data_IF_289566557771
#
_entry.id   IF_289566557771
#
_cell.length_a   1.000
_cell.length_b   1.000
_cell.length_c   1.000
_cell.angle_alpha   90.00
_cell.angle_beta   90.00
_cell.angle_gamma   90.00
#
_symmetry.space_group_name_H-M   'P 1'
#
loop_
_entity.id
_entity.type
_entity.pdbx_description
1 polymer ?
#
# COMPACT_ATOMS: atom_id res chain seq x y z
N UNK A 1 -14.06 10.45 -11.05
CA UNK A 1 -13.10 9.11 -10.89
C UNK A 1 -12.47 8.96 -9.87
N UNK A 2 -12.60 8.52 -8.68
CA UNK A 2 -12.04 9.37 -7.78
C UNK A 2 -10.94 8.02 -7.51
N UNK A 3 -9.89 8.37 -6.72
CA UNK A 3 -9.02 7.90 -6.22
C UNK A 3 -8.74 6.71 -5.40
N UNK A 4 -10.03 7.02 -4.52
CA UNK A 4 -10.84 5.72 -3.92
C UNK A 4 -11.15 4.37 -4.41
N UNK A 5 -11.26 4.04 -6.22
CA UNK A 5 -11.78 3.08 -6.47
C UNK A 5 -10.48 2.40 -7.11
N UNK A 6 -9.29 3.42 -6.95
CA UNK A 6 -8.34 2.71 -7.97
C UNK A 6 -7.15 1.46 -6.68
N UNK A 7 -7.86 1.22 -6.03
CA UNK A 7 -7.54 0.96 -4.89
C UNK A 7 -8.52 -0.29 -4.01
N UNK A 8 -9.52 -0.27 -5.14
CA UNK A 8 -10.81 -1.74 -4.37
C UNK A 8 -10.34 -3.02 -5.06
N UNK A 9 -9.65 -3.33 -5.92
CA UNK A 9 -9.27 -4.72 -6.61
C UNK A 9 -7.46 -4.63 -6.29
N UNK A 10 -6.65 -3.60 -5.35
CA UNK A 10 -5.20 -4.13 -5.27
C UNK A 10 -4.96 -4.77 -4.95
N UNK A 11 -5.32 -5.61 -4.62
CA UNK A 11 -4.78 -7.00 -4.08
C UNK A 11 -4.98 -7.95 -5.19
N UNK A 12 -6.02 -8.18 -5.91
CA UNK A 12 -6.37 -8.65 -6.65
C UNK A 12 -5.16 -8.75 -8.60
N UNK A 13 -5.21 -7.29 -8.72
CA UNK A 13 -4.32 -6.36 -9.49
C UNK A 13 -2.79 -6.95 -9.09
N UNK A 14 -2.24 -7.02 -7.79
CA UNK A 14 -1.12 -7.08 -7.68
C UNK A 14 -0.94 -8.87 -7.82
N UNK A 15 -2.27 -9.81 -7.34
CA UNK A 15 -1.61 -10.74 -7.39
C UNK A 15 -1.49 -11.19 -8.54
N UNK A 16 -2.13 -10.84 -9.46
CA UNK A 16 -1.96 -11.15 -11.44
C UNK A 16 -0.55 -10.49 -11.31
N UNK A 17 -0.23 -9.40 -10.95
CA UNK A 17 0.56 -9.08 -11.61
C UNK A 17 2.19 -9.91 -11.36
N UNK A 18 2.37 -10.25 -9.60
CA UNK A 18 3.28 -11.23 -9.40
C UNK A 18 2.96 -12.66 -9.24
N UNK A 19 1.63 -12.90 -10.72
CA UNK A 19 1.76 -14.50 -10.71
C UNK A 19 2.35 -14.31 -12.13
N UNK A 20 1.93 -13.44 -13.36
CA UNK A 20 2.09 -13.38 -14.41
C UNK A 20 4.25 -13.35 -14.65
N UNK A 21 4.91 -12.93 -13.09
CA UNK A 21 6.29 -12.98 -13.13
C UNK A 21 6.57 -14.05 -12.39
N UNK A 22 5.67 -15.49 -12.37
CA UNK A 22 5.99 -16.77 -11.83
C UNK A 22 5.99 -16.92 -10.13
N UNK A 23 5.71 -15.58 -9.44
CA UNK A 23 5.78 -16.30 -8.21
C UNK A 23 4.13 -17.26 -7.40
N UNK A 24 4.61 -17.68 -6.90
CA UNK A 24 3.27 -18.39 -5.92
C UNK A 24 2.16 -17.49 -5.67
N UNK A 25 1.01 -18.17 -5.24
CA UNK A 25 -0.04 -17.63 -4.41
C UNK A 25 -0.12 -18.11 -3.75
N UNK A 26 -0.61 -17.90 -2.27
CA UNK A 26 -1.53 -18.31 -0.81
C UNK A 26 -2.80 -17.31 -0.77
N UNK A 27 -3.84 -18.85 -0.85
CA UNK A 27 -4.75 -18.10 -0.51
C UNK A 27 -5.64 -17.83 1.19
N UNK A 28 -6.08 -17.03 2.18
CA UNK A 28 -6.18 -16.54 2.85
C UNK A 28 -7.53 -17.01 3.59
N UNK A 29 -7.80 -18.25 3.86
CA UNK A 29 -8.83 -18.04 4.85
C UNK A 29 -9.68 -17.11 5.96
N UNK A 30 -10.84 -16.72 5.88
CA UNK A 30 -11.90 -17.39 4.90
C UNK A 30 -12.21 -16.33 3.59
N UNK A 31 -11.71 -15.60 3.89
CA UNK A 31 -11.59 -14.58 2.40
C UNK A 31 -10.90 -15.51 0.72
N UNK A 32 -12.06 -15.17 0.17
CA UNK A 32 -11.31 -15.68 -1.49
C UNK A 32 -10.44 -14.78 -1.81
N UNK A 33 -9.02 -14.13 -1.53
CA UNK A 33 -8.34 -12.89 -2.04
C UNK A 33 -6.88 -14.13 -2.17
N UNK A 34 -6.28 -13.75 -3.00
CA UNK A 34 -5.01 -14.53 -3.16
C UNK A 34 -3.69 -13.91 -2.97
N UNK A 35 -3.09 -14.11 -1.89
CA UNK A 35 -1.78 -12.99 -1.90
C UNK A 35 -0.69 -13.80 -2.66
N UNK A 36 -0.06 -13.19 -3.16
CA UNK A 36 0.99 -13.60 -4.64
C UNK A 36 2.30 -13.92 -3.09
N UNK A 37 3.01 -14.87 -3.14
CA UNK A 37 4.15 -15.22 -2.13
C UNK A 37 5.75 -15.16 -2.97
N UNK A 38 6.38 -14.28 -2.09
CA UNK A 38 7.29 -14.00 -2.77
C UNK A 38 8.73 -13.99 -1.71
N UNK A 39 9.51 -14.56 -2.14
CA UNK A 39 10.66 -15.37 -1.07
C UNK A 39 10.30 -15.82 0.06
N UNK A 40 9.12 -16.87 0.21
CA UNK A 40 8.46 -17.27 1.44
C UNK A 40 7.87 -16.49 2.51
N UNK A 41 7.74 -15.37 1.94
CA UNK A 41 6.97 -13.82 2.86
C UNK A 41 5.76 -13.87 1.97
N UNK A 42 4.79 -13.72 2.84
CA UNK A 42 3.04 -12.97 2.61
C UNK A 42 3.19 -11.56 1.44
N UNK A 43 3.07 -11.07 0.66
CA UNK A 43 2.69 -9.83 0.37
C UNK A 43 1.36 -9.26 0.66
N UNK A 44 0.87 -8.30 1.49
CA UNK A 44 -0.53 -7.85 1.53
C UNK A 44 -0.30 -6.23 1.26
N UNK A 45 -1.19 -5.98 0.10
CA UNK A 45 -1.12 -4.37 -0.33
C UNK A 45 -2.56 -4.21 0.69
N UNK A 46 -2.04 -3.21 1.44
CA UNK A 46 -3.04 -2.36 2.11
C UNK A 46 -3.22 -0.43 1.88
N UNK A 47 -3.92 -0.04 1.19
CA UNK A 47 -4.48 1.67 1.94
C UNK A 47 -5.00 1.63 3.13
N UNK A 48 -3.44 2.47 3.95
CA UNK A 48 -4.10 2.44 5.16
C UNK A 48 -5.31 3.50 5.74
N UNK A 49 -6.50 3.52 6.32
CA UNK A 49 -7.13 4.77 6.85
C UNK A 49 -6.28 5.59 7.64
N UNK A 50 -6.85 6.71 7.27
CA UNK A 50 -6.60 7.58 8.49
C UNK A 50 -6.78 7.92 9.69
N UNK A 51 -6.68 6.54 10.13
CA UNK A 51 -6.61 6.12 11.47
C UNK A 51 -5.03 6.36 12.17
N UNK A 52 -5.06 7.01 13.77
CA UNK A 52 -4.24 7.12 14.28
C UNK A 52 -3.54 6.02 14.56
N UNK A 53 -4.22 4.89 14.82
CA UNK A 53 -3.96 3.24 15.20
C UNK A 53 -4.12 2.32 14.39
N UNK A 54 -4.33 2.72 13.01
CA UNK A 54 -4.76 2.03 11.34
C UNK A 54 -3.71 0.74 11.73
N UNK A 55 -2.66 0.85 11.79
CA UNK A 55 -1.10 -0.24 12.11
C UNK A 55 -1.46 -1.37 12.58
N UNK A 56 -1.83 -0.73 14.34
CA UNK A 56 -1.94 -2.19 15.56
C UNK A 56 -2.77 -2.52 14.88
N UNK A 57 -4.38 -2.20 14.94
CA UNK A 57 -5.41 -2.51 14.39
C UNK A 57 -5.76 -3.64 13.36
N UNK A 58 -4.59 -3.78 12.52
CA UNK A 58 -4.42 -4.59 11.21
C UNK A 58 -5.10 -5.57 11.61
N UNK A 59 -4.73 -6.08 12.80
CA UNK A 59 -5.00 -7.92 12.87
C UNK A 59 -6.68 -7.69 13.57
N UNK A 60 -6.98 -7.18 13.50
CA UNK A 60 -8.36 -6.95 14.47
C UNK A 60 -9.67 -7.73 13.61
N UNK A 61 -9.26 -7.71 12.24
CA UNK A 61 -10.06 -8.98 10.85
C UNK A 61 -9.32 -9.64 11.13
N UNK A 62 -10.50 -11.08 11.15
CA UNK A 62 -10.41 -12.64 11.12
C UNK A 62 -9.61 -13.26 9.75
N UNK A 63 -9.75 -12.09 9.15
CA UNK A 63 -8.80 -12.54 7.37
C UNK A 63 -7.80 -12.09 7.49
N UNK A 64 -7.29 -10.89 8.00
CA UNK A 64 -6.11 -10.83 7.93
C UNK A 64 -5.49 -11.25 9.10
N UNK A 65 -5.47 -11.47 10.31
CA UNK A 65 -5.37 -12.21 11.36
C UNK A 65 -4.27 -13.33 10.61
N UNK A 66 -5.76 -13.91 9.76
CA UNK A 66 -4.59 -15.53 9.26
C UNK A 66 -3.81 -15.51 8.52
N UNK A 67 -3.24 -13.93 8.26
CA UNK A 67 -2.07 -13.91 7.54
C UNK A 67 -0.94 -14.18 8.42
N UNK A 68 -1.01 -14.02 9.63
CA UNK A 68 -0.06 -14.21 10.78
C UNK A 68 0.09 -15.44 11.30
N UNK A 69 -0.44 -16.69 10.56
CA UNK A 69 -1.01 -17.89 10.60
C UNK A 69 -0.40 -18.91 9.32
N UNK A 70 -0.27 -18.19 8.31
CA UNK A 70 0.04 -18.92 6.88
C UNK A 70 1.08 -19.95 7.18
N UNK A 71 1.00 -21.01 6.92
CA UNK A 71 2.16 -22.06 6.93
C UNK A 71 2.68 -21.53 5.54
N UNK A 72 4.27 -21.96 5.39
CA UNK A 72 5.46 -22.39 4.14
C UNK A 72 4.35 -23.18 3.48
N UNK A 73 4.55 -22.70 1.72
CA UNK A 73 4.36 -23.34 0.93
C UNK A 73 5.31 -24.27 0.76
N UNK A 74 4.87 -25.90 0.33
CA UNK A 74 6.14 -26.55 -0.82
C UNK A 74 6.95 -26.17 -1.47
N UNK A 75 8.17 -25.88 -1.23
CA UNK A 75 9.63 -25.56 -2.16
C UNK A 75 9.17 -26.27 -3.30
N UNK A 76 8.85 -25.74 -4.62
CA UNK A 76 8.30 -25.42 -5.83
C UNK A 76 10.23 -26.42 -6.22
N UNK A 77 10.26 -27.37 -7.35
CA UNK A 77 11.27 -27.66 -7.81
C UNK A 77 11.96 -26.42 -8.67
N UNK A 78 11.67 -25.34 -9.08
CA UNK A 78 12.33 -24.44 -10.06
C UNK A 78 11.59 -22.66 -9.25
N UNK A 79 11.72 -22.51 -7.99
CA UNK A 79 12.11 -20.98 -7.44
C UNK A 79 12.75 -20.23 -8.81
N UNK A 80 12.05 -19.23 -9.01
CA UNK A 80 12.85 -18.04 -9.92
C UNK A 80 13.80 -17.21 -9.10
N UNK A 81 13.20 -17.22 -7.87
CA UNK A 81 14.16 -16.64 -6.93
C UNK A 81 15.82 -17.28 -6.65
N UNK A 82 15.62 -18.43 -6.34
CA UNK A 82 16.95 -19.44 -6.32
C UNK A 82 17.65 -19.14 -8.25
N UNK A 83 17.06 -19.06 -8.99
CA UNK A 83 17.69 -18.58 -10.35
C UNK A 83 18.81 -17.15 -10.56
N UNK A 84 18.35 -16.53 -9.72
CA UNK A 84 18.88 -15.13 -9.33
C UNK A 84 20.48 -14.73 -8.33
N UNK A 85 20.35 -15.55 -7.74
CA UNK A 85 21.49 -15.64 -6.51
C UNK A 85 22.98 -16.54 -6.55
N UNK A 86 23.77 -15.50 -5.94
CA UNK A 86 25.07 -16.45 -6.11
C UNK A 86 24.58 -17.89 -5.27
N UNK A 87 25.28 -18.85 -5.56
CA UNK A 87 25.55 -20.10 -4.92
C UNK A 87 25.82 -20.32 -3.39
N UNK A 88 24.98 -20.65 -2.41
CA UNK A 88 25.94 -21.15 -0.64
C UNK A 88 26.73 -21.46 -0.78
N UNK A 89 27.54 -20.75 -0.38
CA UNK A 89 28.59 -22.12 0.39
C UNK A 89 28.57 -22.90 1.75
N UNK A 90 28.66 -24.16 1.60
CA UNK A 90 28.57 -25.44 2.47
C UNK A 90 29.60 -24.68 3.84
N UNK A 91 28.65 -24.13 5.10
CA UNK A 91 29.75 -24.02 5.89
C UNK A 91 28.74 -24.99 7.22
N UNK A 92 29.92 -25.96 7.79
CA UNK A 92 29.65 -27.39 9.02
C UNK A 92 28.98 -26.66 10.52
N UNK A 93 28.22 -27.31 11.13
CA UNK A 93 28.76 -27.59 12.63
C UNK A 93 28.30 -26.44 13.49
N UNK A 94 27.09 -26.30 13.14
CA UNK A 94 26.37 -25.68 15.28
C UNK A 94 25.39 -25.71 15.09
N UNK A 95 24.25 -26.84 15.18
CA UNK A 95 23.66 -26.56 14.16
C UNK A 95 22.24 -26.62 15.75
N UNK A 96 22.25 -26.86 17.19
CA UNK A 96 21.89 -27.32 18.23
C UNK A 96 20.73 -26.06 18.62
N UNK A 97 21.22 -24.91 18.67
CA UNK A 97 20.01 -24.01 19.01
C UNK A 97 19.65 -22.97 18.14
N UNK A 98 20.61 -22.74 16.59
CA UNK A 98 19.84 -21.87 15.25
C UNK A 98 18.80 -22.67 14.71
N UNK A 99 18.60 -24.14 14.52
CA UNK A 99 17.76 -24.95 14.22
C UNK A 99 16.43 -24.50 15.18
N UNK A 100 16.57 -24.59 16.13
CA UNK A 100 15.37 -24.19 17.29
C UNK A 100 14.56 -22.76 17.06
N UNK A 101 15.61 -21.76 16.83
CA UNK A 101 15.01 -20.38 16.39
C UNK A 101 14.76 -20.25 14.93
N UNK A 102 15.54 -21.48 14.31
CA UNK A 102 15.00 -21.26 12.36
C UNK A 102 13.96 -22.47 12.25
N UNK A 103 13.50 -23.23 13.81
CA UNK A 103 12.40 -24.06 13.51
C UNK A 103 10.93 -23.46 13.80
N UNK A 104 11.03 -22.25 15.36
CA UNK A 104 10.02 -21.21 15.74
C UNK A 104 9.92 -20.56 14.38
N UNK A 105 10.71 -20.06 13.39
CA UNK A 105 10.35 -19.19 12.75
C UNK A 105 10.06 -19.72 11.23
N UNK A 106 9.96 -21.19 11.08
CA UNK A 106 9.95 -22.02 9.58
C UNK A 106 8.57 -22.49 9.75
N UNK A 107 7.68 -21.86 10.55
CA UNK A 107 6.63 -22.77 10.73
C UNK A 107 5.39 -21.84 10.15
N UNK A 108 5.61 -20.79 9.70
CA UNK A 108 4.71 -19.60 9.58
C UNK A 108 5.33 -18.52 8.31
N UNK A 109 4.94 -18.29 7.36
CA UNK A 109 5.19 -17.45 6.53
C UNK A 109 4.92 -16.04 7.51
N UNK A 110 6.31 -15.60 6.73
CA UNK A 110 6.16 -13.90 7.61
C UNK A 110 5.91 -12.90 6.52
N UNK A 111 4.36 -12.23 7.18
CA UNK A 111 3.83 -11.19 6.28
C UNK A 111 4.38 -9.65 5.95
N UNK A 112 4.61 -9.85 5.18
CA UNK A 112 4.91 -8.14 4.65
C UNK A 112 3.95 -7.12 4.10
N UNK A 113 3.72 -6.27 4.71
CA UNK A 113 2.89 -5.14 4.78
C UNK A 113 3.57 -4.12 3.81
N UNK A 114 2.73 -3.43 2.74
CA UNK A 114 2.97 -2.74 2.07
C UNK A 114 1.73 -1.76 2.04
N UNK A 115 2.28 -0.88 2.90
CA UNK A 115 0.91 0.34 3.37
C UNK A 115 0.83 1.49 2.45
N UNK A 116 0.27 1.71 1.99
CA UNK A 116 -0.10 2.76 0.61
C UNK A 116 -0.92 3.99 1.04
N UNK A 117 -0.93 4.89 1.52
CA UNK A 117 -1.06 5.94 2.05
C UNK A 117 -1.40 6.93 1.01
N UNK A 118 -2.82 7.29 1.21
CA UNK A 118 -3.05 8.08 -0.53
C UNK A 118 -4.68 8.85 0.39
N UNK A 119 -4.84 9.76 0.05
CA UNK A 119 -5.80 11.44 0.01
C UNK A 119 -6.94 10.60 -0.87
N UNK A 120 -7.98 11.27 -1.02
CA UNK A 120 -8.94 11.64 -2.29
C UNK A 120 -8.35 12.25 -3.47
N UNK A 121 -7.28 12.89 -3.42
CA UNK A 121 -6.68 13.82 -4.30
C UNK A 121 -4.97 13.04 -5.10
N UNK A 122 -4.80 12.87 -4.17
CA UNK A 122 -3.26 11.92 -4.83
C UNK A 122 -2.66 11.02 -3.67
N UNK A 123 -1.97 9.65 -3.97
CA UNK A 123 -1.06 8.96 -3.54
C UNK A 123 0.09 9.94 -2.39
N UNK A 124 0.80 9.80 -1.05
CA UNK A 124 0.85 10.37 -0.52
C UNK A 124 2.49 9.51 -0.30
N UNK A 125 2.63 8.19 -0.46
CA UNK A 125 3.94 7.08 0.33
C UNK A 125 3.30 5.88 -0.11
N UNK A 126 4.09 5.20 -0.55
CA UNK A 126 4.36 3.88 -0.38
C UNK A 126 5.48 3.15 0.41
N UNK A 127 4.86 2.48 1.78
CA UNK A 127 5.80 1.85 2.70
C UNK A 127 5.67 0.33 2.27
N UNK A 128 6.60 0.05 3.13
CA UNK A 128 6.73 -1.66 3.68
C UNK A 128 7.28 -2.15 4.91
N UNK A 129 7.02 -3.02 5.91
CA UNK A 129 7.60 -3.54 6.59
C UNK A 129 7.20 -5.20 6.89
N UNK A 130 8.01 -5.33 7.67
CA UNK A 130 7.71 -6.97 8.01
C UNK A 130 6.49 -6.88 9.29
N UNK A 131 5.24 -7.26 9.10
CA UNK A 131 4.88 -7.09 10.31
C UNK A 131 4.44 -8.63 10.87
N UNK A 132 4.66 -8.02 12.75
CA UNK A 132 4.76 -9.43 13.47
C UNK A 132 3.40 -9.50 14.29
N UNK A 133 2.87 -10.16 14.69
CA UNK A 133 1.35 -9.56 15.69
C UNK A 133 1.96 -10.15 16.87
N UNK A 134 2.06 -9.19 17.80
CA UNK A 134 2.16 -9.30 19.38
C UNK A 134 1.06 -9.77 20.40
N UNK A 135 0.84 -11.14 20.73
CA UNK A 135 -0.02 -12.41 21.03
C UNK A 135 -0.19 -11.53 22.37
N UNK A 136 1.10 -10.85 22.97
CA UNK A 136 0.28 -10.37 24.28
C UNK A 136 -0.72 -9.11 24.17
N UNK A 137 -0.64 -8.15 23.43
CA UNK A 137 -1.31 -6.79 23.34
C UNK A 137 -2.38 -7.00 22.14
N UNK A 138 -2.50 -7.99 21.30
CA UNK A 138 -2.84 -8.20 20.03
C UNK A 138 -2.50 -7.58 18.85
N UNK A 139 -1.48 -6.42 19.00
CA UNK A 139 -1.28 -5.46 18.27
C UNK A 139 -0.40 -5.45 17.24
N UNK A 140 -0.19 -5.22 15.92
CA UNK A 140 0.41 -5.62 14.80
C UNK A 140 1.57 -4.28 15.00
N UNK A 141 3.11 -5.18 15.25
CA UNK A 141 4.01 -4.30 15.23
C UNK A 141 5.30 -4.45 13.85
N UNK A 142 5.74 -2.79 13.49
CA UNK A 142 6.27 -2.96 12.22
C UNK A 142 7.81 -2.94 12.35
N UNK A 143 8.66 -4.37 11.71
CA UNK A 143 10.18 -4.07 11.31
C UNK A 143 10.42 -4.15 10.32
N UNK A 144 11.66 -3.29 10.00
CA UNK A 144 12.18 -3.04 9.22
C UNK A 144 11.30 -2.01 8.00
N UNK A 145 11.02 -0.98 8.38
CA UNK A 145 10.11 -0.04 8.00
C UNK A 145 10.99 0.80 6.71
N UNK A 146 10.88 0.77 5.34
CA UNK A 146 11.42 1.17 4.44
C UNK A 146 9.92 1.99 3.50
N UNK A 147 10.76 2.89 2.80
CA UNK A 147 9.90 3.80 1.54
C UNK A 147 10.17 2.98 0.75
N UNK A 148 9.26 2.68 0.17
CA UNK A 148 9.45 2.41 -1.40
C UNK A 148 9.23 3.61 -2.89
N UNK A 149 8.17 4.13 -2.39
CA UNK A 149 7.91 5.81 -3.12
C UNK A 149 7.32 6.84 -2.29
N UNK A 150 8.31 8.22 -2.49
CA UNK A 150 7.52 9.17 -2.07
C UNK A 150 7.61 10.07 -2.99
N UNK A 151 6.95 11.22 -3.11
CA UNK A 151 6.64 12.31 -4.06
C UNK A 151 8.08 12.85 -4.11
N UNK A 152 8.27 12.94 -4.75
CA UNK A 152 9.68 13.85 -5.19
C UNK A 152 9.28 15.50 -4.87
N UNK A 153 9.94 16.30 -3.38
CA UNK A 153 9.60 17.07 -3.31
C UNK A 153 10.09 18.46 -4.32
N UNK A 154 9.74 18.29 -4.79
CA UNK A 154 10.57 19.59 -5.79
C UNK A 154 11.00 20.40 -4.92
N UNK A 155 11.92 21.18 -4.47
CA UNK A 155 12.48 22.21 -3.26
C UNK A 155 12.82 23.58 -4.54
N UNK A 156 11.51 23.46 -5.55
CA UNK A 156 11.93 24.32 -5.89
C UNK A 156 10.00 24.81 -6.19
N UNK A 157 9.04 24.51 -5.52
CA UNK A 157 8.09 24.94 -5.28
C UNK A 157 8.43 26.38 -4.10
N UNK A 158 9.24 27.21 -4.52
CA UNK A 158 8.77 28.92 -4.09
C UNK A 158 7.47 28.57 -3.76
N UNK A 159 7.06 28.90 -2.88
CA UNK A 159 5.93 29.51 -2.37
C UNK A 159 4.89 29.83 -3.59
N UNK A 160 3.96 28.86 -3.21
CA UNK A 160 2.57 29.20 -4.33
C UNK A 160 2.23 30.57 -2.96
N UNK A 161 2.61 31.67 -3.84
CA UNK A 161 2.26 33.26 -3.14
C UNK A 161 0.67 33.07 -3.79
N UNK A 162 -0.05 32.29 -3.36
CA UNK A 162 -1.53 32.36 -3.36
C UNK A 162 -1.96 34.03 -3.38
N UNK A 163 -1.94 34.96 -4.55
CA UNK A 163 -2.54 35.91 -3.86
C UNK A 163 -3.63 36.12 -2.85
N UNK A 164 -3.52 36.77 -1.91
CA UNK A 164 -4.55 36.81 -1.00
C UNK A 164 -6.09 37.15 -1.85
N UNK A 165 -6.78 36.76 -1.87
CA UNK A 165 -7.91 37.05 -2.38
C UNK A 165 -8.99 38.12 -1.46
N UNK A 166 -8.02 38.55 -0.17
CA UNK A 166 -8.54 39.56 0.76
C UNK A 166 -8.60 40.99 -0.01
N UNK A 167 -7.68 41.07 -0.73
CA UNK A 167 -7.60 42.84 -1.41
C UNK A 167 -7.95 42.91 -3.08
N UNK A 168 -8.78 42.12 -3.38
CA UNK A 168 -9.62 41.92 -5.08
C UNK A 168 -10.00 42.99 -4.64
N UNK A 169 -10.58 44.31 -5.26
CA UNK A 169 -11.47 44.66 -5.83
C UNK A 169 -12.31 44.36 -6.92
N UNK A 170 -12.80 43.84 -7.03
CA UNK A 170 -14.02 43.02 -8.22
C UNK A 170 -14.00 43.86 -9.19
N UNK A 171 -13.50 43.35 -10.33
CA UNK A 171 -13.67 44.41 -11.77
C UNK A 171 -14.66 44.32 -12.25
N UNK A 172 -15.92 45.10 -11.99
CA UNK A 172 -17.31 44.95 -12.41
C UNK A 172 -16.55 44.71 -13.88
N UNK A 173 -17.09 44.25 -14.76
CA UNK A 173 -17.29 44.23 -16.14
C UNK A 173 -18.31 45.39 -16.67
N UNK A 174 -17.70 46.81 -17.11
CA UNK A 174 -18.45 47.35 -17.94
C UNK A 174 -19.61 46.91 -19.13
N UNK A 175 -21.16 46.72 -18.09
CA UNK A 175 -22.63 46.50 -18.89
C UNK A 175 -22.49 48.10 -19.60
N UNK A 176 -22.21 48.03 -20.67
CA UNK A 176 -22.71 49.30 -21.66
C UNK A 176 -24.54 48.77 -21.74
N UNK A 177 -25.59 49.91 -21.28
CA UNK A 177 -26.95 49.60 -21.42
C UNK A 177 -27.35 50.02 -22.99
N UNK A 178 -27.82 49.24 -23.66
CA UNK A 178 -28.38 48.93 -25.22
C UNK A 178 -29.34 50.23 -24.99
N UNK A 179 -29.31 51.38 -25.47
CA UNK A 179 -30.64 52.16 -25.35
C UNK A 179 -31.40 51.47 -26.52
N UNK A 180 -32.94 50.68 -25.79
CA UNK A 180 -33.44 49.88 -26.64
C UNK A 180 -34.55 51.73 -28.08
N UNK A 181 -34.03 51.57 -28.71
CA UNK A 181 -35.07 52.58 -29.76
C UNK A 181 -36.78 52.24 -29.07
N UNK A 182 -37.25 53.63 -28.81
CA UNK A 182 -38.61 53.49 -28.65
C UNK A 182 -39.29 53.10 -30.24
N UNK A 183 -40.34 52.27 -30.30
CA UNK A 183 -41.23 51.86 -31.65
C UNK A 183 -42.38 52.40 -30.65
N UNK A 184 -42.77 53.96 -31.17
CA UNK A 184 -43.97 54.63 -31.70
C UNK A 184 -44.38 53.60 -32.19
N UNK A 185 -45.54 52.71 -31.30
CA UNK A 185 -46.85 52.88 -32.49
C UNK A 185 -47.89 53.65 -32.20
N UNK A 186 -48.06 54.07 -33.76
CA UNK A 186 -48.84 55.17 -33.68
C UNK A 186 -50.51 54.45 -34.07
N UNK A 187 -51.40 55.43 -33.60
CA UNK A 187 -53.34 54.71 -33.85
C UNK A 187 -53.17 54.62 -35.47
#
# INVERSE_FOLDING_TARGET
MGFGTQWRDLLDDAHEALTARGFQSYKLPPANYKLPVVNDCLVYLWRVPEAVDAVASFATSPTKRNGFIAPPLDPMLFDPALLAGPEPVEAADDETELERVVREVGDTMPLVLVMIQSSPRQLQSIEWAIAELNHVTDEVVLRGHESIWQPELNAADASFDVESFDSGVPVVPAVELQKQEATQSDA
#
